data_IF_584016770084
#
_entry.id   IF_584016770084
#
_cell.length_a   1.000
_cell.length_b   1.000
_cell.length_c   1.000
_cell.angle_alpha   90.00
_cell.angle_beta   90.00
_cell.angle_gamma   90.00
#
_symmetry.space_group_name_H-M   'P 1'
#
loop_
_entity.id
_entity.type
_entity.pdbx_description
1 polymer ?
#
# COMPACT_ATOMS: atom_id res chain seq x y z
N UNK A 1 29.59 -16.65 -7.84
CA UNK A 1 28.61 -16.09 -8.20
C UNK A 1 29.21 -14.45 -8.52
N UNK A 2 29.92 -13.92 -7.62
CA UNK A 2 30.92 -12.59 -8.48
C UNK A 2 31.55 -12.35 -9.43
N UNK A 3 32.15 -13.68 -9.41
CA UNK A 3 32.78 -14.09 -11.00
C UNK A 3 32.10 -14.00 -12.61
N UNK A 4 30.72 -14.85 -12.18
CA UNK A 4 29.71 -14.59 -13.65
C UNK A 4 29.08 -13.03 -13.55
N UNK A 5 28.78 -12.09 -12.72
CA UNK A 5 28.64 -10.85 -12.64
C UNK A 5 29.50 -10.01 -13.27
N UNK A 6 30.96 -10.10 -12.82
CA UNK A 6 32.04 -10.02 -13.41
C UNK A 6 32.15 -9.78 -15.25
N UNK A 7 31.71 -11.10 -15.39
CA UNK A 7 32.02 -11.65 -16.71
C UNK A 7 31.09 -11.07 -17.89
N UNK A 8 29.42 -11.03 -17.43
CA UNK A 8 28.26 -10.74 -17.64
C UNK A 8 28.65 -9.28 -18.04
N UNK A 9 28.98 -8.32 -17.10
CA UNK A 9 29.12 -6.99 -16.97
C UNK A 9 29.97 -5.96 -17.23
N UNK A 10 31.21 -7.45 -17.83
CA UNK A 10 32.58 -6.62 -18.34
C UNK A 10 33.13 -5.98 -16.76
N UNK A 11 32.53 -5.80 -15.74
CA UNK A 11 33.37 -4.91 -14.97
C UNK A 11 34.35 -5.47 -13.60
N UNK A 12 35.02 -4.96 -13.27
CA UNK A 12 35.88 -5.22 -12.09
C UNK A 12 35.60 -4.97 -10.53
N UNK A 13 34.93 -6.26 -9.34
CA UNK A 13 34.69 -5.39 -8.17
C UNK A 13 35.97 -5.21 -7.22
N UNK A 14 35.83 -4.08 -6.74
CA UNK A 14 36.66 -3.85 -5.96
C UNK A 14 36.52 -3.51 -4.36
N UNK A 15 36.96 -4.53 -3.69
CA UNK A 15 36.99 -4.38 -1.95
C UNK A 15 37.45 -3.35 -1.34
N UNK A 16 36.11 -2.52 -1.30
CA UNK A 16 35.92 -1.32 0.02
C UNK A 16 35.82 -1.80 1.36
N UNK A 17 36.28 -1.01 2.04
CA UNK A 17 35.66 -1.15 3.50
C UNK A 17 35.16 -0.09 3.68
N UNK A 18 34.17 -0.06 4.78
CA UNK A 18 33.22 1.13 5.55
C UNK A 18 34.19 1.87 6.35
N UNK A 19 34.13 3.38 5.85
CA UNK A 19 34.76 4.63 6.36
C UNK A 19 33.90 4.24 8.11
N UNK A 20 34.70 5.38 8.81
CA UNK A 20 33.94 5.56 9.79
C UNK A 20 33.04 6.15 10.03
N UNK A 21 32.85 7.00 8.67
CA UNK A 21 31.55 8.23 9.02
C UNK A 21 30.59 7.24 8.50
N UNK A 22 30.70 5.91 7.50
CA UNK A 22 29.80 5.34 6.93
C UNK A 22 29.16 4.22 8.04
N UNK A 23 30.27 3.48 8.53
CA UNK A 23 29.58 2.94 10.34
C UNK A 23 29.00 3.48 11.08
N UNK A 24 28.91 4.54 11.21
CA UNK A 24 27.77 5.64 12.31
C UNK A 24 27.08 6.05 11.25
N UNK A 25 26.95 5.97 10.01
CA UNK A 25 25.77 6.10 9.28
C UNK A 25 24.67 4.99 9.29
N UNK A 26 25.65 3.95 9.38
CA UNK A 26 24.64 2.27 9.20
C UNK A 26 24.29 2.39 10.99
N UNK A 27 25.31 2.56 11.36
CA UNK A 27 24.24 2.12 12.82
C UNK A 27 23.51 3.62 13.62
N UNK A 28 23.60 4.30 13.16
CA UNK A 28 22.29 5.21 13.27
C UNK A 28 20.63 4.85 12.07
N UNK A 29 20.93 4.57 10.84
CA UNK A 29 20.25 3.80 10.47
C UNK A 29 19.75 2.53 11.03
N UNK A 30 20.37 1.54 11.67
CA UNK A 30 20.17 0.63 12.46
C UNK A 30 18.78 0.77 13.54
N UNK A 31 19.26 1.92 14.45
CA UNK A 31 19.05 2.17 15.67
C UNK A 31 18.03 3.38 15.20
N UNK A 32 17.90 3.72 14.37
CA UNK A 32 16.82 4.60 14.40
C UNK A 32 15.86 4.33 13.38
N UNK A 33 15.79 3.17 12.36
CA UNK A 33 14.89 2.33 11.53
C UNK A 33 14.44 1.09 11.16
N UNK A 34 16.00 0.53 11.17
CA UNK A 34 15.98 -1.01 10.22
C UNK A 34 15.80 -1.92 12.10
N UNK A 35 16.20 -1.78 12.83
CA UNK A 35 15.85 -2.40 14.20
C UNK A 35 14.50 -1.64 15.21
N UNK A 36 13.76 -0.31 14.63
CA UNK A 36 12.97 -0.38 15.65
C UNK A 36 11.41 -0.91 15.23
N UNK A 37 10.69 -0.89 16.35
CA UNK A 37 9.72 -2.04 16.31
C UNK A 37 8.54 -1.09 15.64
N UNK A 38 8.80 -0.01 15.96
CA UNK A 38 7.36 1.13 14.87
C UNK A 38 7.60 1.27 13.37
N UNK A 39 8.89 0.84 12.81
CA UNK A 39 9.36 0.18 11.83
C UNK A 39 8.88 -0.70 11.32
N UNK A 40 9.12 -1.88 11.96
CA UNK A 40 9.50 -3.24 11.41
C UNK A 40 7.79 -3.65 11.84
N UNK A 41 6.83 -2.99 12.41
CA UNK A 41 5.81 -3.87 12.83
C UNK A 41 4.87 -2.13 12.37
N UNK A 42 5.60 -1.21 11.49
CA UNK A 42 4.68 0.34 11.31
C UNK A 42 3.09 -0.18 10.32
N UNK A 43 3.05 -1.49 9.89
CA UNK A 43 1.35 -1.91 9.93
C UNK A 43 0.42 -1.92 10.38
N UNK A 44 0.49 -0.66 11.39
CA UNK A 44 -1.12 -0.57 12.39
C UNK A 44 -1.56 -0.91 11.28
N UNK A 45 -2.50 -2.01 11.56
CA UNK A 45 -3.73 -2.03 10.34
C UNK A 45 -4.68 -0.87 11.11
N UNK A 46 -4.90 -0.24 10.32
CA UNK A 46 -6.23 0.84 10.21
C UNK A 46 -7.28 0.24 11.54
N UNK A 47 -8.16 1.34 11.82
CA UNK A 47 -9.41 0.21 12.09
C UNK A 47 -10.43 0.71 11.20
N UNK A 48 -9.75 -0.06 10.03
CA UNK A 48 -10.46 -0.61 8.30
C UNK A 48 -11.34 -1.75 8.96
N UNK A 49 -12.67 -1.37 8.48
CA UNK A 49 -14.12 -2.37 8.79
C UNK A 49 -13.41 -3.85 7.71
N UNK A 50 -13.34 -3.52 6.87
CA UNK A 50 -13.08 -4.58 5.67
C UNK A 50 -11.38 -4.55 5.23
N UNK A 51 -11.02 -5.57 4.90
CA UNK A 51 -9.75 -6.10 3.99
C UNK A 51 -10.12 -6.73 2.64
N UNK A 52 -9.90 -6.23 1.22
CA UNK A 52 -9.59 -7.20 0.21
C UNK A 52 -8.38 -7.13 -0.14
N UNK A 53 -8.47 -8.52 -0.81
CA UNK A 53 -6.98 -9.01 -1.28
C UNK A 53 -7.10 -9.64 -2.56
N UNK A 54 -6.48 -9.13 -3.76
CA UNK A 54 -6.28 -9.39 -5.10
C UNK A 54 -5.39 -9.85 -5.28
N UNK A 55 -4.82 -10.98 -5.93
CA UNK A 55 -3.92 -10.84 -6.79
C UNK A 55 -3.68 -10.18 -8.56
N UNK A 56 -2.54 -9.81 -8.62
CA UNK A 56 -2.59 -8.44 -9.88
C UNK A 56 -1.24 -9.09 -10.66
N UNK A 57 -0.96 -8.52 -11.63
CA UNK A 57 0.35 -8.80 -12.63
C UNK A 57 1.73 -8.16 -11.84
N UNK A 58 1.41 -7.13 -11.01
CA UNK A 58 2.20 -6.46 -10.34
C UNK A 58 2.64 -7.04 -9.17
N UNK A 59 1.91 -8.04 -8.29
CA UNK A 59 2.10 -8.57 -7.13
C UNK A 59 0.61 -8.55 -6.52
N UNK A 60 0.36 -9.53 -5.15
CA UNK A 60 -0.83 -9.27 -4.20
C UNK A 60 -1.18 -8.03 -3.93
N UNK A 61 -2.20 -7.14 -3.83
CA UNK A 61 -2.57 -5.85 -3.21
C UNK A 61 -3.52 -6.35 -2.42
N UNK A 62 -3.54 -5.38 -0.52
CA UNK A 62 -3.78 -5.94 -0.02
C UNK A 62 -4.56 -4.29 0.27
N UNK A 63 -6.05 -4.14 0.24
CA UNK A 63 -6.91 -2.66 0.61
C UNK A 63 -7.29 -2.94 2.02
N UNK A 64 -6.90 -2.01 2.91
CA UNK A 64 -8.29 -2.18 3.99
C UNK A 64 -8.86 -0.54 4.13
N UNK A 65 -10.28 -0.68 4.26
CA UNK A 65 -11.22 0.36 3.92
C UNK A 65 -12.07 0.78 4.77
N UNK A 66 -12.16 1.79 5.35
CA UNK A 66 -13.25 2.21 6.39
C UNK A 66 -14.44 3.25 5.90
N UNK A 67 -15.39 2.79 5.55
CA UNK A 67 -16.59 3.70 5.46
C UNK A 67 -17.18 4.70 6.48
N UNK A 68 -17.72 5.97 6.68
CA UNK A 68 -18.46 7.12 7.57
C UNK A 68 -19.21 7.66 6.46
N UNK A 69 -20.53 7.33 6.71
CA UNK A 69 -21.68 8.47 6.11
C UNK A 69 -21.92 8.34 4.70
N UNK A 70 -21.22 7.15 3.79
CA UNK A 70 -21.13 7.11 2.45
C UNK A 70 -19.86 7.64 1.98
N UNK A 71 -19.03 8.14 2.57
CA UNK A 71 -17.42 8.48 2.39
C UNK A 71 -16.51 7.50 2.76
N UNK A 72 -15.16 7.23 1.95
CA UNK A 72 -13.90 6.79 2.59
C UNK A 72 -13.09 7.28 3.54
N UNK A 73 -13.49 7.01 4.82
CA UNK A 73 -13.03 7.60 5.82
C UNK A 73 -11.40 7.22 5.95
N UNK A 74 -10.75 6.20 6.00
CA UNK A 74 -9.82 5.31 5.48
C UNK A 74 -9.35 4.18 4.69
N UNK A 75 -8.41 4.68 3.85
CA UNK A 75 -7.69 3.78 3.12
C UNK A 75 -6.18 3.10 3.25
N UNK A 76 -6.17 1.94 3.18
CA UNK A 76 -4.76 1.39 3.36
C UNK A 76 -4.38 0.41 2.37
N UNK A 77 -3.01 0.62 1.74
CA UNK A 77 -2.74 -0.25 0.58
C UNK A 77 -1.41 -0.87 0.87
N UNK A 78 -1.25 -2.36 1.25
CA UNK A 78 -0.46 -2.98 1.18
C UNK A 78 -0.46 -4.13 0.56
N UNK A 79 0.93 -5.07 0.45
CA UNK A 79 1.15 -6.16 -0.22
C UNK A 79 2.36 -6.06 -0.84
N UNK A 80 2.37 -7.14 -1.41
CA UNK A 80 4.36 -7.69 -2.71
C UNK A 80 4.26 -6.81 -3.20
N UNK A 81 4.03 -5.90 -4.11
CA UNK A 81 4.13 -4.91 -5.14
C UNK A 81 4.99 -4.39 -5.08
N UNK A 82 5.49 -3.93 -6.38
CA UNK A 82 6.53 -2.46 -6.55
C UNK A 82 5.95 -1.22 -6.72
N UNK A 83 6.56 -0.26 -6.04
CA UNK A 83 6.10 1.42 -6.12
C UNK A 83 6.95 1.85 -4.74
N UNK A 84 6.57 3.17 -5.07
CA UNK A 84 7.50 4.08 -4.13
C UNK A 84 6.41 4.84 -3.05
N UNK A 85 6.76 4.46 -1.86
CA UNK A 85 6.10 5.04 -0.54
C UNK A 85 5.04 6.48 -1.17
N UNK A 86 5.67 7.45 -1.69
CA UNK A 86 5.33 8.52 -2.15
C UNK A 86 3.91 8.21 -3.26
N UNK A 87 4.26 7.23 -4.49
CA UNK A 87 3.16 7.22 -4.94
C UNK A 87 1.86 6.83 -4.31
N UNK A 88 1.97 5.32 -3.35
CA UNK A 88 1.33 4.90 -2.75
C UNK A 88 0.49 5.88 -1.66
N UNK A 89 1.19 6.75 -1.13
CA UNK A 89 0.79 7.71 0.07
C UNK A 89 -0.31 8.61 -0.92
N UNK A 90 0.50 9.18 -1.73
CA UNK A 90 -0.68 9.94 -2.82
C UNK A 90 -1.88 9.59 -3.13
N UNK A 91 -2.03 8.54 -3.36
CA UNK A 91 -3.24 7.59 -3.85
C UNK A 91 -3.92 7.68 -2.67
N UNK A 92 -3.40 7.38 -1.37
CA UNK A 92 -3.93 7.07 -0.34
C UNK A 92 -4.78 8.01 0.49
N UNK A 93 -3.90 9.57 0.66
CA UNK A 93 -4.51 10.59 1.02
C UNK A 93 -5.56 11.21 -0.12
N UNK A 94 -5.33 11.20 -1.63
CA UNK A 94 -6.39 11.57 -2.75
C UNK A 94 -7.84 11.18 -2.58
N UNK A 95 -7.57 9.75 -1.92
CA UNK A 95 -9.00 8.40 -1.68
C UNK A 95 -9.60 8.92 -0.66
N UNK A 96 -9.01 9.54 0.06
CA UNK A 96 -9.84 9.74 1.62
C UNK A 96 -10.53 10.76 1.30
N UNK A 97 -12.02 10.82 2.08
CA UNK A 97 -12.90 11.59 2.14
C UNK A 97 -13.77 11.37 0.74
N UNK A 98 -12.70 10.63 -0.42
CA UNK A 98 -14.14 10.42 -1.60
C UNK A 98 -15.44 10.01 -1.29
N UNK A 99 -16.27 9.58 -1.90
CA UNK A 99 -17.68 9.19 -2.03
C UNK A 99 -17.44 8.10 -2.06
N UNK A 100 -17.81 6.97 -1.47
CA UNK A 100 -17.84 5.92 -2.02
C UNK A 100 -18.94 5.25 -3.01
N UNK A 101 -18.66 5.94 -4.19
CA UNK A 101 -19.24 5.30 -5.55
C UNK A 101 -18.06 5.16 -6.53
N UNK A 102 -18.20 4.59 -7.89
CA UNK A 102 -17.52 3.92 -8.64
C UNK A 102 -17.03 5.72 -9.38
N UNK A 103 -17.81 6.14 -9.77
CA UNK A 103 -17.72 7.59 -10.61
C UNK A 103 -17.04 8.83 -9.95
N UNK A 104 -16.78 8.81 -8.35
CA UNK A 104 -15.72 9.88 -7.68
C UNK A 104 -14.60 9.01 -7.62
N UNK A 105 -14.42 7.47 -6.90
CA UNK A 105 -13.13 7.04 -7.39
C UNK A 105 -12.07 6.90 -8.36
N UNK A 106 -13.01 6.57 -9.64
CA UNK A 106 -12.27 7.03 -11.05
C UNK A 106 -12.14 8.24 -11.50
N UNK A 107 -12.57 8.96 -11.06
CA UNK A 107 -12.11 10.90 -11.19
C UNK A 107 -11.15 10.89 -10.01
N UNK A 108 -11.00 10.31 -9.06
CA UNK A 108 -9.84 10.61 -7.75
C UNK A 108 -8.30 9.92 -8.87
N UNK A 109 -8.68 8.65 -8.97
CA UNK A 109 -7.51 8.12 -9.30
C UNK A 109 -6.89 8.58 -10.53
N UNK A 110 -7.66 8.61 -11.60
CA UNK A 110 -7.41 9.88 -13.13
C UNK A 110 -6.69 10.89 -13.05
N UNK A 111 -6.54 11.38 -11.57
CA UNK A 111 -5.72 13.18 -11.19
C UNK A 111 -4.34 12.49 -10.40
N UNK A 112 -4.37 11.68 -9.90
CA UNK A 112 -3.08 11.16 -8.57
C UNK A 112 -2.83 9.98 -9.16
N UNK A 113 -3.08 8.67 -10.27
CA UNK A 113 -2.47 7.86 -9.95
C UNK A 113 -1.90 7.73 -12.62
N UNK A 114 -0.85 7.46 -12.37
CA UNK A 114 -0.20 7.19 -13.87
C UNK A 114 -0.25 5.88 -13.83
N UNK A 115 -0.69 5.16 -14.88
CA UNK A 115 -0.63 3.60 -15.09
C UNK A 115 0.48 3.39 -15.04
N UNK A 116 1.42 1.77 -14.42
CA UNK A 116 2.38 1.45 -14.32
C UNK A 116 3.68 1.99 -14.08
N UNK A 117 3.21 3.70 -13.96
CA UNK A 117 4.55 4.18 -13.14
C UNK A 117 4.00 4.51 -11.33
N UNK A 118 3.03 4.26 -11.04
CA UNK A 118 2.21 4.75 -10.04
C UNK A 118 2.84 3.10 -8.78
N UNK A 119 1.62 2.26 -9.69
CA UNK A 119 1.90 0.96 -8.74
C UNK A 119 2.28 0.07 -9.87
N UNK A 120 3.69 -0.43 -9.92
CA UNK A 120 3.73 -1.36 -11.25
C UNK A 120 3.04 -2.44 -11.78
N UNK A 121 2.35 -2.47 -13.05
CA UNK A 121 1.61 -3.69 -12.91
C UNK A 121 0.05 -3.89 -12.76
N UNK A 122 -0.32 -2.86 -12.30
CA UNK A 122 -1.57 -2.17 -11.54
C UNK A 122 -2.33 -1.21 -12.42
N UNK A 123 -3.33 -1.02 -13.44
CA UNK A 123 -3.78 0.09 -13.60
C UNK A 123 -5.13 1.14 -12.75
N UNK A 124 -5.09 1.61 -13.00
CA UNK A 124 -6.50 3.10 -12.24
C UNK A 124 -7.94 2.50 -12.42
N UNK A 125 -8.22 1.03 -13.60
CA UNK A 125 -9.12 0.24 -13.40
C UNK A 125 -8.83 -0.87 -12.83
N UNK A 126 -8.10 -1.55 -12.50
CA UNK A 126 -7.87 -2.49 -11.70
C UNK A 126 -8.07 -2.39 -10.02
N UNK A 127 -7.37 -1.27 -9.55
CA UNK A 127 -7.61 -0.67 -8.69
C UNK A 127 -8.51 0.34 -8.25
N UNK A 128 -9.40 0.52 -9.21
CA UNK A 128 -10.84 0.72 -9.07
C UNK A 128 -11.91 0.05 -8.36
N UNK A 129 -11.49 -1.39 -9.38
CA UNK A 129 -12.54 -2.57 -9.05
C UNK A 129 -12.49 -3.08 -7.74
N UNK A 130 -10.82 -3.11 -7.34
CA UNK A 130 -10.55 -3.33 -5.93
C UNK A 130 -11.39 -2.58 -4.49
N UNK A 131 -11.30 -1.41 -4.81
CA UNK A 131 -11.54 -0.51 -3.99
C UNK A 131 -13.27 -0.77 -4.13
N UNK A 132 -14.25 -0.88 -5.60
CA UNK A 132 -15.28 -0.83 -5.15
C UNK A 132 -15.79 -2.33 -4.18
N UNK A 133 -15.44 -3.43 -4.54
CA UNK A 133 -15.24 -4.50 -4.26
C UNK A 133 -15.23 -4.56 -2.22
N UNK A 134 -14.15 -3.85 -2.10
CA UNK A 134 -14.23 -3.12 -0.51
C UNK A 134 -15.24 -2.62 0.09
N UNK A 135 -15.79 -1.37 -0.89
CA UNK A 135 -16.58 -0.39 -0.82
C UNK A 135 -18.00 -1.68 -0.03
N UNK A 136 -18.21 -2.13 -1.19
CA UNK A 136 -19.33 -3.69 -1.12
C UNK A 136 -19.30 -4.00 -0.40
N UNK A 137 -18.38 -4.88 0.10
CA UNK A 137 -18.22 -5.60 1.37
C UNK A 137 -18.21 -5.26 2.91
N UNK A 138 -18.19 -2.98 2.75
CA UNK A 138 -18.61 -2.51 3.77
C UNK A 138 -19.83 -2.34 3.86
N UNK A 139 -20.75 -1.94 2.95
CA UNK A 139 -22.03 -1.95 2.79
C UNK A 139 -22.79 -3.19 3.50
N UNK A 140 -22.54 -4.10 2.81
CA UNK A 140 -23.36 -5.12 2.86
C UNK A 140 -22.98 -5.96 4.55
N UNK A 141 -21.42 -5.64 5.00
CA UNK A 141 -21.17 -5.69 6.24
C UNK A 141 -22.33 -4.71 7.49
N UNK A 142 -22.52 -4.00 7.39
CA UNK A 142 -23.62 -3.03 7.91
C UNK A 142 -24.90 -3.63 8.34
N UNK A 143 -25.46 -4.37 7.47
CA UNK A 143 -26.51 -4.86 7.33
C UNK A 143 -26.75 -6.31 8.38
N UNK A 144 -25.48 -6.75 8.89
CA UNK A 144 -25.78 -7.75 9.99
C UNK A 144 -25.56 -7.06 11.06
N UNK A 145 -24.86 -5.75 11.40
CA UNK A 145 -25.10 -5.65 12.83
C UNK A 145 -26.02 -4.34 13.05
N UNK A 146 -26.91 -4.50 12.15
CA UNK A 146 -28.48 -3.67 12.35
C UNK A 146 -29.78 -5.02 13.00
N UNK A 147 -29.03 -6.32 13.29
CA UNK A 147 -29.91 -7.05 13.53
C UNK A 147 -29.79 -7.80 14.92
N UNK A 148 -28.93 -7.17 15.98
CA UNK A 148 -28.54 -7.76 17.06
C UNK A 148 -29.05 -6.11 18.07
N UNK A 149 -29.55 -5.27 18.11
CA UNK A 149 -30.06 -4.45 18.97
C UNK A 149 -31.59 -4.76 18.65
N UNK A 150 -31.81 -5.47 19.76
CA UNK A 150 -33.48 -5.72 20.22
C UNK A 150 -33.62 -6.79 20.52
N UNK A 151 -33.30 -7.32 21.56
CA UNK A 151 -33.63 -8.57 22.44
C UNK A 151 -32.97 -8.75 23.82
N UNK A 152 -33.26 -7.40 24.94
CA UNK A 152 -33.32 -7.81 26.51
C UNK A 152 -33.84 -6.59 27.04
#
# INVERSE_FOLDING_TARGET
MEEAFSQEFGVEFVRDSFSFWEKKKIQDLIQNRYAREEWVFSVSRPSAKVCVQKKTPGGLLQIYLSLSKGVIESILITGDFFSTTKNVSRIEQALKWTPANKKAVEKVLSKVMRDDESIYGVTSSVLTEIIMEGIQKCLSGRRRVQNTCGLA
#
